data_IF_082065355617
#
_entry.id   IF_082065355617
#
_cell.length_a   1.000
_cell.length_b   1.000
_cell.length_c   1.000
_cell.angle_alpha   90.00
_cell.angle_beta   90.00
_cell.angle_gamma   90.00
#
_symmetry.space_group_name_H-M   'P 1'
#
loop_
_entity.id
_entity.type
_entity.pdbx_description
1 polymer ?
#
# COMPACT_ATOMS: atom_id res chain seq x y z
N UNK A 1 -58.30 11.91 -17.32
CA UNK A 1 -58.22 11.04 -18.44
C UNK A 1 -57.98 9.85 -18.19
N UNK A 2 -58.72 9.13 -18.81
CA UNK A 2 -58.81 7.41 -19.09
C UNK A 2 -57.60 6.60 -18.27
N UNK A 3 -57.81 6.29 -17.07
CA UNK A 3 -58.09 4.26 -17.00
C UNK A 3 -56.35 3.16 -17.88
N UNK A 4 -56.59 2.94 -16.81
CA UNK A 4 -56.34 1.03 -16.26
C UNK A 4 -55.27 0.27 -17.31
N UNK A 5 -54.69 -0.96 -17.09
CA UNK A 5 -55.24 -2.00 -16.26
C UNK A 5 -54.03 -2.60 -15.55
N UNK A 6 -54.03 -3.47 -14.34
CA UNK A 6 -53.43 -4.33 -13.92
C UNK A 6 -54.52 -5.81 -15.23
N UNK A 7 -53.02 -6.84 -15.48
CA UNK A 7 -53.12 -7.90 -15.54
C UNK A 7 -51.88 -8.82 -15.23
N UNK A 8 -52.40 -10.11 -14.58
CA UNK A 8 -51.34 -11.16 -14.26
C UNK A 8 -51.35 -12.42 -15.41
N UNK A 9 -49.98 -12.68 -15.27
CA UNK A 9 -50.60 -14.53 -16.43
C UNK A 9 -49.44 -14.90 -15.41
N UNK A 10 -48.80 -15.90 -14.66
CA UNK A 10 -49.32 -17.42 -15.07
C UNK A 10 -48.72 -17.93 -16.00
N UNK A 11 -47.92 -19.07 -15.57
CA UNK A 11 -47.33 -20.43 -16.18
C UNK A 11 -46.45 -20.32 -16.76
N UNK A 12 -45.53 -21.31 -17.23
CA UNK A 12 -45.41 -22.65 -16.68
C UNK A 12 -44.12 -23.00 -16.83
N UNK A 13 -44.49 -24.57 -15.98
CA UNK A 13 -43.01 -25.48 -15.82
C UNK A 13 -42.47 -26.11 -16.97
N UNK A 14 -41.35 -26.04 -17.00
CA UNK A 14 -40.57 -26.18 -18.27
C UNK A 14 -39.51 -27.48 -17.21
N UNK A 15 -39.96 -28.64 -17.10
CA UNK A 15 -39.53 -30.50 -16.35
C UNK A 15 -38.69 -30.22 -17.72
N UNK A 16 -37.39 -30.28 -17.88
CA UNK A 16 -36.60 -31.34 -18.88
C UNK A 16 -35.51 -32.31 -17.92
N UNK A 17 -36.49 -33.31 -17.48
CA UNK A 17 -35.85 -34.65 -17.50
C UNK A 17 -35.02 -35.42 -18.63
N UNK A 18 -33.65 -35.26 -18.39
CA UNK A 18 -32.83 -35.86 -19.09
C UNK A 18 -31.65 -36.84 -18.50
N UNK A 19 -32.02 -38.02 -17.96
CA UNK A 19 -30.76 -38.41 -17.38
C UNK A 19 -30.18 -39.28 -18.55
N UNK A 20 -28.54 -38.96 -17.93
CA UNK A 20 -27.52 -39.90 -18.35
C UNK A 20 -26.43 -39.79 -19.22
N UNK A 21 -25.32 -39.08 -18.35
CA UNK A 21 -23.86 -39.33 -19.25
C UNK A 21 -22.78 -38.91 -17.96
N UNK A 22 -21.91 -39.80 -17.31
CA UNK A 22 -21.05 -39.15 -16.50
C UNK A 22 -19.92 -39.28 -17.57
N UNK A 23 -19.32 -38.27 -17.43
CA UNK A 23 -18.30 -38.23 -18.13
C UNK A 23 -17.31 -37.39 -17.69
N UNK A 24 -16.25 -37.82 -16.95
CA UNK A 24 -15.32 -37.76 -15.92
C UNK A 24 -14.02 -37.01 -16.27
N UNK A 25 -14.47 -35.47 -16.30
CA UNK A 25 -13.81 -34.48 -16.24
C UNK A 25 -14.58 -33.37 -15.05
N UNK A 26 -14.10 -33.16 -14.20
CA UNK A 26 -14.67 -32.01 -13.19
C UNK A 26 -15.34 -30.96 -13.63
N UNK A 27 -15.98 -30.56 -13.00
CA UNK A 27 -16.60 -29.50 -13.06
C UNK A 27 -15.80 -27.97 -12.49
N UNK A 28 -15.28 -26.98 -12.93
CA UNK A 28 -14.71 -25.86 -12.12
C UNK A 28 -15.62 -25.53 -11.14
N UNK A 29 -16.09 -25.70 -9.77
CA UNK A 29 -16.70 -24.98 -8.94
C UNK A 29 -16.25 -23.37 -9.25
N UNK A 30 -17.50 -22.62 -8.90
CA UNK A 30 -17.24 -20.88 -8.75
C UNK A 30 -16.38 -21.09 -7.30
N UNK A 31 -15.47 -21.02 -7.25
CA UNK A 31 -15.02 -20.51 -6.00
C UNK A 31 -15.60 -19.52 -5.58
N UNK A 32 -16.34 -19.92 -4.27
CA UNK A 32 -16.67 -18.86 -2.99
C UNK A 32 -15.77 -17.73 -3.21
N UNK A 33 -15.91 -16.45 -3.46
CA UNK A 33 -15.37 -15.27 -3.08
C UNK A 33 -15.70 -14.89 -2.01
N UNK A 34 -15.46 -15.48 -0.78
CA UNK A 34 -15.87 -14.63 0.22
C UNK A 34 -15.37 -13.45 -0.05
N UNK A 35 -16.32 -12.89 0.03
CA UNK A 35 -16.36 -11.01 0.15
C UNK A 35 -16.12 -10.83 1.64
N UNK A 36 -15.10 -10.91 1.59
CA UNK A 36 -14.52 -10.08 3.29
C UNK A 36 -15.08 -9.46 3.59
N UNK A 37 -16.23 -8.72 4.15
CA UNK A 37 -16.85 -7.23 4.39
C UNK A 37 -15.37 -7.07 5.49
N UNK A 38 -14.70 -6.06 4.89
CA UNK A 38 -13.74 -5.07 5.64
C UNK A 38 -14.35 -3.94 5.98
N UNK A 39 -14.81 -4.17 6.93
CA UNK A 39 -15.41 -2.92 7.79
C UNK A 39 -13.58 -1.85 8.46
N UNK A 40 -13.08 -1.40 7.37
CA UNK A 40 -12.02 -0.65 7.50
C UNK A 40 -12.37 0.07 6.33
N UNK A 41 -12.21 1.95 6.84
CA UNK A 41 -11.73 2.87 5.35
C UNK A 41 -10.63 2.55 4.60
N UNK A 42 -10.41 1.48 3.71
CA UNK A 42 -9.33 1.42 3.07
C UNK A 42 -9.51 1.86 2.11
N UNK A 43 -8.88 3.38 1.85
CA UNK A 43 -8.60 4.38 1.02
C UNK A 43 -8.11 3.78 -0.63
N UNK A 44 -7.35 3.22 -0.34
CA UNK A 44 -6.65 2.66 -1.84
C UNK A 44 -7.05 1.04 -2.60
N UNK A 45 -7.39 0.31 -1.23
CA UNK A 45 -7.87 -1.74 -1.90
C UNK A 45 -6.67 -2.03 -1.58
N UNK A 46 -5.69 -1.52 -1.32
CA UNK A 46 -4.04 -2.18 -1.83
C UNK A 46 -3.48 -3.12 0.04
N UNK A 47 -4.23 -2.92 0.81
CA UNK A 47 -4.15 -3.50 1.64
C UNK A 47 -3.97 -5.08 1.16
N UNK A 48 -3.33 -6.09 1.69
CA UNK A 48 -2.78 -7.57 1.84
C UNK A 48 -2.87 -7.58 0.14
N UNK A 49 -2.21 -6.59 -0.75
CA UNK A 49 -2.10 -6.92 -1.98
C UNK A 49 0.04 -7.39 -1.37
N UNK A 50 0.21 -8.43 -2.53
CA UNK A 50 1.85 -7.99 -2.50
C UNK A 50 2.61 -7.89 -3.93
N UNK A 51 3.50 -6.85 -3.85
CA UNK A 51 4.26 -6.88 -5.31
C UNK A 51 5.20 -7.39 -5.30
N UNK A 52 5.65 -7.55 -6.81
CA UNK A 52 6.91 -7.61 -6.99
C UNK A 52 8.22 -6.76 -6.56
N UNK A 53 8.95 -6.97 -6.45
CA UNK A 53 10.63 -5.86 -5.85
C UNK A 53 10.80 -4.96 -6.83
N UNK A 54 10.71 -3.68 -6.20
CA UNK A 54 11.22 -2.25 -7.13
C UNK A 54 12.71 -2.12 -6.77
N UNK A 55 13.52 -1.38 -7.52
CA UNK A 55 14.84 -0.97 -7.27
C UNK A 55 14.82 0.62 -6.97
N UNK A 56 14.53 1.37 -6.09
CA UNK A 56 14.59 2.98 -6.03
C UNK A 56 16.37 2.83 -5.64
N UNK A 57 16.45 4.37 -6.36
CA UNK A 57 18.07 5.21 -6.72
C UNK A 57 17.54 6.47 -5.15
N UNK A 58 18.84 5.91 -4.23
CA UNK A 58 18.98 6.71 -3.25
C UNK A 58 19.57 8.14 -3.07
N UNK A 59 19.70 9.03 -2.45
CA UNK A 59 20.36 10.21 -2.52
C UNK A 59 21.26 10.24 -1.20
N UNK A 60 22.40 10.67 -1.22
CA UNK A 60 22.91 11.40 -0.57
C UNK A 60 22.52 12.48 0.63
N UNK A 61 22.40 11.85 1.78
CA UNK A 61 22.18 13.47 2.56
C UNK A 61 21.70 13.13 3.95
N UNK A 62 21.25 13.91 5.01
CA UNK A 62 21.11 13.34 6.15
C UNK A 62 20.48 12.21 6.42
N UNK A 63 20.78 11.03 7.01
CA UNK A 63 20.15 10.07 7.44
C UNK A 63 20.21 8.89 6.22
N UNK A 64 20.87 9.28 4.87
CA UNK A 64 20.58 8.65 3.44
C UNK A 64 21.90 8.07 2.79
N UNK A 65 22.14 7.51 2.05
CA UNK A 65 23.37 7.25 1.95
C UNK A 65 23.24 7.22 -0.01
N UNK A 66 23.76 7.42 -0.78
CA UNK A 66 23.82 7.17 -2.00
C UNK A 66 23.73 6.10 -2.30
N UNK A 67 23.28 5.45 -3.47
CA UNK A 67 22.76 4.16 -4.28
C UNK A 67 21.50 3.71 -4.24
N UNK A 68 20.92 2.44 -4.28
CA UNK A 68 19.94 1.94 -4.50
C UNK A 68 18.63 0.97 -3.08
N UNK A 69 17.80 1.45 -2.99
CA UNK A 69 17.20 -0.03 -2.00
C UNK A 69 15.81 -0.53 -2.78
N UNK A 70 15.78 -1.64 -2.04
CA UNK A 70 14.97 -2.64 -2.60
C UNK A 70 13.73 -2.35 -1.94
N UNK A 71 12.66 -2.45 -2.92
CA UNK A 71 10.93 -2.27 -2.25
C UNK A 71 10.29 -3.23 -2.30
N UNK A 72 9.63 -4.18 -1.60
CA UNK A 72 9.84 -4.65 -0.40
C UNK A 72 11.31 -4.94 -0.10
N UNK A 73 12.10 -4.64 0.89
CA UNK A 73 13.41 -5.30 1.23
C UNK A 73 13.19 -6.94 1.74
N UNK A 74 13.95 -7.80 1.87
CA UNK A 74 13.59 -9.08 2.15
C UNK A 74 13.91 -9.13 3.38
N UNK A 75 12.98 -10.04 3.92
CA UNK A 75 13.65 -10.54 5.65
C UNK A 75 13.30 -9.23 6.57
N UNK A 76 12.91 -7.70 6.12
CA UNK A 76 12.51 -6.51 6.98
C UNK A 76 11.56 -5.98 6.33
N UNK A 77 10.52 -5.60 7.08
CA UNK A 77 9.27 -4.74 7.03
C UNK A 77 10.01 -3.67 6.13
N UNK A 78 9.19 -2.65 5.36
CA UNK A 78 9.49 -1.60 4.83
C UNK A 78 8.35 -0.44 4.95
N UNK A 79 8.47 0.56 5.81
CA UNK A 79 7.66 1.77 5.81
C UNK A 79 7.93 3.04 4.29
N UNK A 80 7.15 3.13 3.94
CA UNK A 80 7.60 3.78 2.29
C UNK A 80 6.56 5.16 2.76
N UNK A 81 6.87 6.37 2.53
CA UNK A 81 6.07 7.97 2.84
C UNK A 81 6.13 8.53 1.36
N UNK A 82 5.22 8.72 0.74
CA UNK A 82 5.22 9.36 -1.03
C UNK A 82 4.70 11.04 -0.70
N UNK A 83 5.77 11.60 -1.30
CA UNK A 83 5.72 13.33 -0.81
C UNK A 83 6.50 13.76 -2.21
N UNK A 84 6.02 15.35 -2.16
CA UNK A 84 6.66 16.21 -2.85
C UNK A 84 7.31 17.56 -2.24
N UNK A 85 8.20 17.74 -2.37
CA UNK A 85 8.46 18.84 -1.97
C UNK A 85 7.72 20.62 -1.93
N UNK A 86 7.06 20.37 -3.18
CA UNK A 86 6.27 21.49 -2.91
C UNK A 86 4.73 21.50 -2.76
N UNK A 87 4.52 20.27 -2.04
CA UNK A 87 3.35 19.75 -1.42
C UNK A 87 3.43 20.30 0.62
N UNK A 88 2.83 21.29 0.56
CA UNK A 88 2.34 21.78 1.82
C UNK A 88 2.33 20.83 3.14
N UNK A 89 0.78 19.70 2.50
CA UNK A 89 0.67 19.40 3.68
C UNK A 89 1.84 17.84 4.05
N UNK A 90 3.08 17.76 2.97
CA UNK A 90 3.99 17.15 3.13
C UNK A 90 5.06 17.62 3.72
N UNK A 91 5.55 19.31 3.48
CA UNK A 91 6.14 19.28 4.75
C UNK A 91 5.54 20.00 6.21
N UNK A 92 4.41 19.99 6.38
CA UNK A 92 3.59 19.48 7.91
C UNK A 92 3.90 18.06 8.59
N UNK A 93 3.81 17.45 7.48
CA UNK A 93 4.32 15.68 7.84
C UNK A 93 5.32 15.20 8.46
N UNK A 94 6.38 16.28 8.43
CA UNK A 94 8.00 16.05 8.58
C UNK A 94 8.46 15.43 10.07
N UNK A 95 8.01 16.66 10.88
CA UNK A 95 7.72 16.57 11.88
C UNK A 95 7.90 14.91 12.72
N UNK A 96 5.92 14.88 12.29
CA UNK A 96 5.72 13.44 12.63
C UNK A 96 6.28 12.30 12.16
N UNK A 97 7.03 12.52 10.69
CA UNK A 97 7.63 11.26 10.45
C UNK A 97 8.96 11.02 11.45
N UNK A 98 9.99 12.26 11.44
CA UNK A 98 10.71 12.10 12.56
C UNK A 98 11.09 11.66 13.71
N UNK A 99 9.67 12.06 14.06
CA UNK A 99 9.36 11.47 15.88
C UNK A 99 8.91 9.72 15.35
N UNK A 100 8.15 9.36 14.06
CA UNK A 100 7.89 8.25 14.15
C UNK A 100 9.31 7.09 13.43
N UNK A 101 10.22 7.49 12.81
CA UNK A 101 11.30 7.21 12.76
C UNK A 101 12.09 6.31 13.77
N UNK A 102 12.04 7.84 14.75
CA UNK A 102 12.81 7.75 16.38
C UNK A 102 12.31 6.69 16.90
N UNK A 103 10.87 6.44 16.75
CA UNK A 103 10.20 5.15 17.75
C UNK A 103 10.74 3.92 17.19
N UNK A 104 10.32 3.50 16.08
CA UNK A 104 10.64 2.46 14.94
C UNK A 104 12.30 1.92 15.05
N UNK A 105 13.32 3.27 14.98
CA UNK A 105 14.49 3.02 14.94
C UNK A 105 14.66 1.76 13.11
N UNK A 106 15.78 0.66 13.65
CA UNK A 106 16.35 -0.29 12.85
C UNK A 106 15.30 -1.50 12.47
N UNK A 107 14.05 -1.34 13.09
CA UNK A 107 13.63 -3.01 12.80
C UNK A 107 13.05 -2.84 11.49
N UNK A 108 12.87 -1.00 10.70
CA UNK A 108 11.81 -1.63 9.50
C UNK A 108 12.97 -0.35 8.99
N UNK A 109 13.02 -0.84 7.17
CA UNK A 109 13.40 0.34 6.42
C UNK A 109 12.33 1.45 6.03
N UNK A 110 12.57 2.48 6.90
CA UNK A 110 12.09 3.80 6.65
C UNK A 110 12.56 4.57 5.64
N UNK A 111 11.85 4.83 4.02
CA UNK A 111 11.95 5.58 3.36
C UNK A 111 10.84 6.58 2.82
N UNK A 112 11.19 7.35 2.30
CA UNK A 112 10.79 8.87 1.59
C UNK A 112 10.85 8.63 0.02
N UNK A 113 9.92 8.87 -0.89
CA UNK A 113 10.49 8.26 -1.98
C UNK A 113 9.14 9.81 -2.63
N UNK A 114 9.71 10.38 -3.61
CA UNK A 114 9.38 11.76 -4.60
C UNK A 114 9.46 11.22 -6.01
N UNK A 115 8.46 11.62 -6.77
CA UNK A 115 8.39 10.93 -7.94
C UNK A 115 8.81 12.60 -8.73
N UNK A 116 9.25 13.97 -8.51
CA UNK A 116 9.63 14.82 -8.91
C UNK A 116 10.98 14.43 -9.80
N UNK A 117 11.10 14.97 -10.97
CA UNK A 117 12.84 14.95 -11.55
C UNK A 117 12.96 16.46 -11.15
N UNK A 118 13.56 16.23 -9.53
CA UNK A 118 15.07 16.92 -9.21
C UNK A 118 16.17 16.90 -8.85
N UNK A 119 17.16 17.70 -8.65
CA UNK A 119 18.39 17.32 -8.25
C UNK A 119 18.84 17.37 -7.27
N UNK A 120 19.82 15.84 -7.00
CA UNK A 120 20.10 15.18 -5.52
C UNK A 120 20.31 16.82 -4.53
N UNK A 121 21.32 17.25 -5.46
CA UNK A 121 21.83 19.04 -4.57
C UNK A 121 20.61 19.60 -3.98
N UNK A 122 19.36 19.77 -5.21
CA UNK A 122 17.75 20.72 -4.44
C UNK A 122 17.78 19.44 -3.34
N UNK A 123 17.44 18.06 -3.98
CA UNK A 123 16.51 17.33 -2.69
C UNK A 123 17.48 17.32 -1.73
N UNK A 124 18.56 17.17 -1.68
CA UNK A 124 19.26 16.82 -0.11
C UNK A 124 19.16 18.42 0.74
N UNK A 125 19.08 19.50 -0.03
CA UNK A 125 19.03 20.75 0.60
C UNK A 125 17.27 20.87 1.38
N UNK A 126 16.64 20.35 0.31
CA UNK A 126 15.50 20.36 1.01
C UNK A 126 15.40 19.19 2.24
N UNK A 127 15.96 18.30 2.22
CA UNK A 127 16.01 17.44 3.16
C UNK A 127 16.37 17.92 4.48
N UNK A 128 17.39 18.43 4.14
CA UNK A 128 18.15 19.16 5.27
C UNK A 128 17.39 20.13 6.23
N UNK A 129 16.64 21.42 5.56
CA UNK A 129 16.11 21.96 6.01
C UNK A 129 14.80 21.99 6.53
N UNK A 130 14.25 20.46 6.52
CA UNK A 130 13.22 20.18 6.76
C UNK A 130 13.90 19.14 8.13
N UNK A 131 14.40 18.36 8.60
CA UNK A 131 15.10 17.72 9.11
C UNK A 131 14.89 16.28 9.25
N UNK A 132 14.83 16.01 7.74
CA UNK A 132 14.78 15.04 7.17
C UNK A 132 16.04 14.20 7.82
N UNK A 133 16.05 13.32 8.07
CA UNK A 133 17.19 11.93 8.72
C UNK A 133 17.03 10.51 8.43
N UNK A 134 16.19 10.04 7.73
CA UNK A 134 16.30 8.59 7.38
C UNK A 134 16.63 8.48 5.62
N UNK A 135 16.37 7.20 5.06
CA UNK A 135 16.29 6.99 3.48
C UNK A 135 15.84 8.28 2.71
N UNK A 136 16.33 8.67 1.98
CA UNK A 136 15.32 9.34 0.74
C UNK A 136 15.60 8.96 -0.41
N UNK A 137 14.34 7.99 -1.36
CA UNK A 137 14.65 8.14 -2.83
C UNK A 137 13.68 8.62 -4.04
N UNK A 138 14.70 9.06 -5.09
CA UNK A 138 13.63 8.83 -6.49
C UNK A 138 12.85 8.64 -7.39
N UNK A 139 11.73 8.47 -7.86
CA UNK A 139 11.09 7.55 -8.73
C UNK A 139 10.67 8.16 -9.41
N UNK A 140 11.44 8.89 -10.27
CA UNK A 140 11.10 9.65 -11.46
C UNK A 140 9.93 9.18 -12.62
N UNK A 141 10.52 7.94 -12.72
CA UNK A 141 9.17 6.98 -13.33
C UNK A 141 8.03 7.09 -12.99
N UNK A 142 8.06 6.88 -11.88
CA UNK A 142 6.83 6.65 -11.15
C UNK A 142 6.37 5.23 -10.75
N UNK A 143 6.77 3.90 -11.11
CA UNK A 143 7.08 2.89 -11.12
C UNK A 143 6.85 2.37 -9.84
N UNK A 144 7.53 2.76 -8.38
CA UNK A 144 7.48 2.40 -7.34
C UNK A 144 5.86 2.80 -6.92
N UNK A 145 6.00 4.16 -6.99
CA UNK A 145 4.76 4.98 -6.86
C UNK A 145 3.69 4.18 -7.34
N UNK A 146 3.27 3.31 -8.69
CA UNK A 146 1.85 2.85 -9.06
C UNK A 146 2.26 1.53 -8.53
N UNK A 147 2.38 0.95 -7.92
CA UNK A 147 2.26 0.32 -7.42
C UNK A 147 1.76 0.08 -5.94
N UNK A 148 2.11 1.17 -4.78
CA UNK A 148 1.47 1.50 -4.12
C UNK A 148 0.58 2.76 -3.64
N UNK A 149 0.68 3.59 -4.45
CA UNK A 149 0.51 4.57 -4.11
C UNK A 149 -0.64 5.01 -5.81
N UNK A 150 -1.95 5.97 -5.84
CA UNK A 150 -2.67 5.80 -6.27
C UNK A 150 -3.33 7.97 -6.18
N UNK A 151 -2.35 8.65 -5.53
CA UNK A 151 -2.92 9.93 -5.19
C UNK A 151 -3.98 10.07 -4.10
N UNK A 152 -4.35 11.25 -3.15
CA UNK A 152 -3.55 12.42 -3.18
C UNK A 152 -2.15 12.12 -2.17
N UNK A 153 -1.33 13.05 -2.47
CA UNK A 153 -0.05 13.56 -1.26
C UNK A 153 -0.41 14.33 0.16
N UNK A 154 -0.06 13.81 1.18
CA UNK A 154 1.08 12.80 1.02
C UNK A 154 0.25 11.52 1.23
N UNK A 155 0.79 10.31 0.98
CA UNK A 155 1.01 9.06 1.50
C UNK A 155 1.53 7.59 2.22
N UNK A 156 1.26 6.88 2.63
CA UNK A 156 2.19 6.23 3.35
C UNK A 156 1.81 4.69 3.49
N UNK A 157 2.83 3.80 2.97
CA UNK A 157 2.47 2.17 3.53
C UNK A 157 3.59 1.64 4.30
N UNK A 158 2.69 0.50 4.88
CA UNK A 158 4.06 -0.35 5.73
C UNK A 158 3.83 -1.60 5.11
N UNK A 159 4.90 -2.17 4.57
CA UNK A 159 4.93 -3.70 3.79
C UNK A 159 5.55 -4.57 4.87
N UNK A 160 5.06 -6.08 5.09
CA UNK A 160 5.94 -6.63 5.76
C UNK A 160 6.81 -7.11 4.92
N UNK A 161 7.76 -7.98 5.73
CA UNK A 161 9.30 -9.14 5.23
C UNK A 161 8.76 -10.05 4.02
N UNK A 162 7.14 -10.12 3.67
CA UNK A 162 6.87 -10.97 2.90
C UNK A 162 6.83 -10.29 1.52
N UNK A 163 6.61 -8.63 1.50
CA UNK A 163 5.87 -8.08 1.16
C UNK A 163 4.79 -7.69 0.76
N UNK A 164 3.95 -8.03 1.66
CA UNK A 164 2.07 -7.52 1.16
C UNK A 164 2.37 -6.01 2.25
N UNK A 165 1.46 -5.57 1.72
CA UNK A 165 0.79 -4.78 2.40
C UNK A 165 -0.03 -4.77 3.41
N UNK A 166 0.27 -4.06 4.72
CA UNK A 166 -0.47 -4.56 5.64
C UNK A 166 -1.15 -2.96 6.43
N UNK A 167 -0.49 -2.14 5.72
CA UNK A 167 -1.31 -0.70 6.21
C UNK A 167 -1.21 0.42 5.06
N UNK A 168 -1.99 1.20 4.90
CA UNK A 168 -2.14 2.53 3.49
C UNK A 168 -2.76 3.46 4.28
N UNK A 169 -2.45 4.40 3.80
CA UNK A 169 -3.45 5.57 4.28
C UNK A 169 -2.68 7.06 3.74
N UNK A 170 -3.73 7.68 3.54
CA UNK A 170 -3.71 9.38 2.84
C UNK A 170 -3.84 10.58 3.87
N UNK A 171 -3.04 11.38 3.56
CA UNK A 171 -3.19 12.71 4.27
C UNK A 171 -2.00 12.85 5.44
N UNK A 172 -2.06 14.00 6.28
CA UNK A 172 -1.58 13.50 6.97
C UNK A 172 -1.99 13.25 7.99
N UNK A 173 -0.67 12.64 9.08
CA UNK A 173 -0.73 11.93 10.27
C UNK A 173 0.22 11.76 11.25
N UNK A 174 -0.15 11.74 12.60
CA UNK A 174 0.18 12.07 13.70
C UNK A 174 1.23 10.77 13.74
N UNK A 175 2.70 11.00 14.57
CA UNK A 175 3.19 9.83 14.97
C UNK A 175 3.03 8.55 15.22
N UNK A 176 1.97 8.77 16.08
CA UNK A 176 1.18 7.40 16.53
C UNK A 176 0.57 6.62 15.92
N UNK A 177 -0.50 7.56 14.76
CA UNK A 177 -0.81 6.85 13.54
C UNK A 177 0.12 5.82 12.60
N UNK A 178 1.42 6.82 12.46
CA UNK A 178 2.38 6.24 11.66
C UNK A 178 3.23 4.70 12.31
N UNK A 179 2.99 5.24 13.53
CA UNK A 179 4.04 4.15 14.20
C UNK A 179 2.71 2.86 14.30
N UNK A 180 1.75 3.06 14.48
CA UNK A 180 1.06 1.96 14.75
C UNK A 180 0.54 0.94 12.78
N UNK A 181 0.55 1.98 12.49
CA UNK A 181 1.12 1.62 10.84
C UNK A 181 2.08 0.67 10.66
N UNK A 182 3.36 1.24 10.97
CA UNK A 182 4.43 0.43 11.00
C UNK A 182 4.70 -0.69 11.54
N UNK A 183 3.99 -0.97 13.26
CA UNK A 183 3.24 -2.35 13.30
C UNK A 183 3.17 -3.34 12.94
N UNK A 184 2.06 -2.84 12.49
CA UNK A 184 1.13 -4.04 11.97
C UNK A 184 1.71 -4.59 10.74
N UNK A 185 3.04 -3.90 10.37
CA UNK A 185 4.30 -5.17 9.26
C UNK A 185 5.05 -5.31 9.96
N UNK A 186 5.42 -4.78 11.36
CA UNK A 186 5.88 -5.57 11.98
C UNK A 186 5.84 -6.59 12.51
N UNK A 187 4.58 -7.08 13.70
CA UNK A 187 3.75 -7.93 13.92
C UNK A 187 3.41 -9.31 12.93
N UNK A 188 3.31 -8.68 12.36
CA UNK A 188 2.86 -9.52 10.64
C UNK A 188 4.50 -10.07 10.09
N UNK A 189 5.27 -9.90 10.09
CA UNK A 189 6.86 -10.84 9.89
C UNK A 189 6.66 -11.54 11.00
N UNK A 190 6.86 -10.84 12.42
CA UNK A 190 7.58 -11.98 13.19
C UNK A 190 6.30 -13.09 13.24
N UNK A 191 5.16 -13.33 13.14
CA UNK A 191 4.09 -14.25 12.57
C UNK A 191 4.63 -14.95 11.62
N UNK A 192 5.13 -14.40 10.57
CA UNK A 192 4.81 -15.19 9.71
C UNK A 192 6.70 -16.07 9.68
N UNK A 193 7.70 -15.64 10.34
CA UNK A 193 8.48 -16.08 11.07
C UNK A 193 8.38 -17.45 11.86
N UNK A 194 7.84 -17.83 12.58
CA UNK A 194 7.43 -18.39 13.62
C UNK A 194 6.67 -19.68 13.14
N UNK A 195 6.19 -19.62 11.89
CA UNK A 195 5.13 -20.26 11.25
C UNK A 195 5.68 -21.86 10.54
N UNK A 196 7.64 -21.03 10.22
CA UNK A 196 8.35 -21.86 9.31
C UNK A 196 8.80 -23.03 10.78
#
# INVERSE_FOLDING_TARGET
MRRRDLLAGLGSAGVIAGGGAVAAFGVPSPATVTEQEDDGDDSSGIVGKQHDPYEIETVDAPGSEAGTVRVPTPDRPTFVDFFATWCSPCIKQMDALATAHERVGDEVVFLSVTTESISDTELRDWWAEHDGNWTIGLDPTAELTSRYWGTPYPSAVSIDATGTVRWSETGIKTADELVAGIERALEASESANEAE
#
